data_IF_175500098969
#
_entry.id   IF_175500098969
#
_cell.length_a   1.000
_cell.length_b   1.000
_cell.length_c   1.000
_cell.angle_alpha   90.00
_cell.angle_beta   90.00
_cell.angle_gamma   90.00
#
_symmetry.space_group_name_H-M   'P 1'
#
loop_
_entity.id
_entity.type
_entity.pdbx_description
1 polymer ?
#
# COMPACT_ATOMS: atom_id res chain seq x y z
N UNK A 1 4.51 22.02 5.17
CA UNK A 1 3.59 21.43 4.05
C UNK A 1 2.78 19.81 4.55
N UNK A 2 2.38 20.28 5.75
CA UNK A 2 2.20 18.85 6.51
C UNK A 2 0.43 18.42 5.88
N UNK A 3 1.16 17.20 5.26
CA UNK A 3 -0.13 16.46 4.51
C UNK A 3 -0.32 14.95 4.90
N UNK A 4 -0.82 14.24 5.56
CA UNK A 4 -1.33 12.66 5.76
C UNK A 4 0.01 11.94 5.99
N UNK A 5 0.02 11.52 7.29
CA UNK A 5 0.67 10.78 8.08
C UNK A 5 -0.29 10.11 9.40
N UNK A 6 -1.58 10.76 9.58
CA UNK A 6 -2.12 10.58 10.82
C UNK A 6 -3.32 9.61 10.68
N UNK A 7 -3.81 9.32 9.47
CA UNK A 7 -4.77 8.50 8.80
C UNK A 7 -4.45 6.69 8.58
N UNK A 8 -2.97 6.82 8.34
CA UNK A 8 -2.68 5.62 7.45
C UNK A 8 -1.81 5.03 8.72
N UNK A 9 -2.16 3.58 8.53
CA UNK A 9 -0.84 2.79 9.89
C UNK A 9 0.01 2.33 8.33
N UNK A 10 1.57 2.19 8.50
CA UNK A 10 2.45 1.21 8.25
C UNK A 10 2.84 0.63 9.01
N UNK A 11 2.43 -0.80 8.83
CA UNK A 11 3.35 -2.02 9.82
C UNK A 11 4.27 -2.69 8.96
N UNK A 12 5.58 -2.25 9.89
CA UNK A 12 6.87 -2.99 9.13
C UNK A 12 7.19 -4.54 9.70
N UNK A 13 7.61 -5.33 8.79
CA UNK A 13 8.85 -6.42 9.00
C UNK A 13 7.95 -8.19 8.86
N UNK A 14 7.63 -8.63 8.37
CA UNK A 14 8.03 -9.70 8.49
C UNK A 14 8.66 -10.31 7.25
N UNK A 15 9.89 -10.83 7.73
CA UNK A 15 11.16 -11.31 6.77
C UNK A 15 10.98 -12.67 6.44
N UNK A 16 10.23 -12.98 5.60
CA UNK A 16 10.07 -14.13 5.17
C UNK A 16 11.39 -14.73 4.71
N UNK A 17 12.38 -15.54 5.18
CA UNK A 17 13.53 -16.10 4.60
C UNK A 17 13.12 -17.30 3.95
N UNK A 18 13.67 -17.67 2.76
CA UNK A 18 13.34 -19.06 2.31
C UNK A 18 14.82 -19.46 1.96
N UNK A 19 15.78 -20.38 2.36
CA UNK A 19 16.71 -20.61 2.05
C UNK A 19 16.72 -21.55 0.93
N UNK A 20 17.13 -21.18 -0.39
CA UNK A 20 17.35 -21.74 -1.05
C UNK A 20 18.90 -23.07 -1.07
N UNK A 21 18.44 -24.27 -1.01
CA UNK A 21 19.67 -25.05 -0.23
C UNK A 21 20.70 -25.43 -1.24
N UNK A 22 21.06 -24.29 -2.32
CA UNK A 22 22.05 -24.65 -3.45
C UNK A 22 23.30 -24.01 -3.24
N UNK A 23 22.97 -22.76 -3.29
CA UNK A 23 24.10 -21.71 -3.61
C UNK A 23 23.83 -20.67 -1.84
N UNK A 24 23.73 -20.56 -1.11
CA UNK A 24 23.76 -19.68 0.30
C UNK A 24 23.50 -18.77 0.34
N UNK A 25 22.20 -18.12 -0.70
CA UNK A 25 21.91 -16.93 -1.18
C UNK A 25 20.65 -17.00 -0.08
N UNK A 26 20.64 -15.94 0.67
CA UNK A 26 19.39 -15.50 1.50
C UNK A 26 18.45 -14.47 0.65
N UNK A 27 17.37 -15.13 0.18
CA UNK A 27 16.56 -14.13 -0.22
C UNK A 27 15.61 -13.27 0.90
N UNK A 28 16.08 -12.46 1.33
CA UNK A 28 15.18 -11.73 1.92
C UNK A 28 13.75 -10.84 1.28
N UNK A 29 12.39 -11.94 1.29
CA UNK A 29 11.14 -10.86 0.97
C UNK A 29 11.20 -10.15 2.09
N UNK A 30 10.63 -8.57 1.69
CA UNK A 30 9.92 -7.38 2.63
C UNK A 30 8.43 -7.76 2.71
N UNK A 31 7.89 -8.36 3.78
CA UNK A 31 6.48 -7.83 3.57
C UNK A 31 6.10 -6.26 4.11
N UNK A 32 5.35 -5.30 3.60
CA UNK A 32 4.83 -4.30 3.79
C UNK A 32 3.52 -3.97 3.68
N UNK A 33 2.60 -3.35 4.59
CA UNK A 33 1.37 -2.87 4.83
C UNK A 33 0.96 -1.50 5.09
N UNK A 34 0.02 -1.27 3.88
CA UNK A 34 -0.76 -0.11 4.73
C UNK A 34 -1.71 0.05 4.62
N UNK A 35 -2.43 0.91 5.91
CA UNK A 35 -4.26 0.45 5.88
C UNK A 35 -4.63 1.67 6.43
N UNK A 36 -5.89 1.57 6.23
CA UNK A 36 -6.28 2.90 6.85
C UNK A 36 -8.00 2.33 7.07
N UNK A 37 -8.45 3.06 8.23
CA UNK A 37 -10.05 2.44 8.87
C UNK A 37 -10.59 3.84 8.64
N UNK A 38 -12.11 3.53 8.86
CA UNK A 38 -13.09 4.48 9.29
C UNK A 38 -13.14 5.39 10.21
N UNK A 39 -12.49 4.55 11.65
CA UNK A 39 -12.08 5.43 12.57
C UNK A 39 -10.56 6.46 13.01
N UNK A 40 -10.33 6.00 11.59
CA UNK A 40 -8.91 7.53 11.67
C UNK A 40 -9.03 8.65 10.09
N UNK A 41 -9.98 8.04 9.31
CA UNK A 41 -9.80 8.53 7.88
C UNK A 41 -11.30 9.16 7.58
N UNK A 42 -12.22 8.51 8.70
CA UNK A 42 -13.95 9.30 8.18
C UNK A 42 -14.36 7.91 7.26
N UNK A 43 -15.57 7.77 6.76
CA UNK A 43 -16.37 6.98 5.97
C UNK A 43 -16.29 7.68 4.18
N UNK A 44 -16.18 8.94 4.08
CA UNK A 44 -16.02 9.62 3.02
C UNK A 44 -14.51 8.91 2.37
N UNK A 45 -13.55 9.66 3.24
CA UNK A 45 -12.02 9.28 2.85
C UNK A 45 -12.00 7.86 2.57
N UNK A 46 -12.61 7.00 3.38
CA UNK A 46 -12.24 5.70 3.23
C UNK A 46 -13.09 5.29 2.19
N UNK A 47 -14.10 5.52 1.46
CA UNK A 47 -14.89 5.35 0.24
C UNK A 47 -14.06 5.84 -0.76
N UNK A 48 -12.82 6.79 -0.90
CA UNK A 48 -12.39 7.28 -1.96
C UNK A 48 -11.35 6.38 -2.47
N UNK A 49 -10.81 5.64 -1.13
CA UNK A 49 -9.24 4.73 -1.48
C UNK A 49 -9.96 3.08 -1.59
N UNK A 50 -11.59 2.91 -2.17
CA UNK A 50 -12.01 1.71 -2.45
C UNK A 50 -11.78 1.94 -3.80
N UNK A 51 -10.79 1.09 -4.26
CA UNK A 51 -10.86 0.72 -5.89
C UNK A 51 -11.82 -0.35 -6.18
N UNK A 52 -12.37 -0.25 -7.32
CA UNK A 52 -13.75 -0.80 -7.53
C UNK A 52 -13.06 -1.68 -8.46
N UNK A 53 -12.66 -1.22 -9.46
CA UNK A 53 -12.81 -2.08 -10.41
C UNK A 53 -11.01 -2.71 -10.52
N UNK A 54 -10.56 -4.01 -11.21
CA UNK A 54 -9.50 -4.76 -10.98
C UNK A 54 -8.41 -4.13 -11.68
N UNK A 55 -8.72 -2.91 -12.83
CA UNK A 55 -7.67 -2.39 -13.52
C UNK A 55 -6.95 -1.05 -12.48
N UNK A 56 -7.67 -0.95 -11.48
CA UNK A 56 -7.03 -0.01 -10.38
C UNK A 56 -6.10 -0.48 -9.40
N UNK A 57 -6.69 -1.89 -9.53
CA UNK A 57 -5.74 -2.84 -8.35
C UNK A 57 -4.42 -2.94 -9.10
N UNK A 58 -4.59 -3.48 -10.39
CA UNK A 58 -3.75 -3.75 -10.99
C UNK A 58 -2.45 -2.36 -11.27
N UNK A 59 -3.14 -1.48 -11.83
CA UNK A 59 -2.45 0.00 -11.37
C UNK A 59 -1.36 0.15 -10.18
N UNK A 60 -2.05 0.16 -9.02
CA UNK A 60 -1.24 0.03 -7.81
C UNK A 60 -0.33 -1.36 -7.13
N UNK A 61 -0.48 -2.27 -8.10
CA UNK A 61 0.56 -3.59 -7.89
C UNK A 61 1.49 -2.83 -8.59
N UNK A 62 1.57 -2.56 -10.00
CA UNK A 62 2.31 -2.27 -10.90
C UNK A 62 3.20 -0.92 -10.60
N UNK A 63 2.48 0.21 -9.61
CA UNK A 63 3.25 1.19 -9.17
C UNK A 63 3.90 1.49 -7.98
N UNK A 64 3.62 0.17 -7.15
CA UNK A 64 4.57 -0.01 -6.10
C UNK A 64 5.43 -0.96 -6.40
N UNK A 65 5.99 -1.99 -7.43
CA UNK A 65 6.77 -3.13 -8.11
C UNK A 65 7.24 -4.07 -7.20
N UNK A 66 6.20 -4.57 -6.60
CA UNK A 66 5.88 -5.53 -6.13
C UNK A 66 5.62 -6.95 -6.40
N UNK A 67 5.94 -7.81 -5.58
CA UNK A 67 5.77 -9.32 -6.39
C UNK A 67 4.74 -10.04 -6.24
N UNK A 68 4.24 -9.44 -5.29
CA UNK A 68 2.94 -10.02 -5.24
C UNK A 68 2.15 -8.83 -4.43
N UNK A 69 0.57 -8.72 -4.69
CA UNK A 69 0.27 -7.92 -3.63
C UNK A 69 -1.54 -8.04 -3.34
N UNK A 70 -1.68 -8.17 -2.29
CA UNK A 70 -3.19 -8.57 -1.73
C UNK A 70 -4.06 -6.98 -1.40
N UNK A 71 -5.25 -6.95 -2.08
CA UNK A 71 -6.24 -5.84 -2.15
C UNK A 71 -7.32 -5.59 -0.85
N UNK A 72 -7.62 -5.68 0.36
CA UNK A 72 -8.43 -6.08 1.10
C UNK A 72 -9.10 -4.35 1.42
N UNK A 73 -10.72 -4.61 1.06
CA UNK A 73 -11.19 -3.21 1.10
C UNK A 73 -12.16 -3.81 1.64
N UNK A 74 -13.17 -3.14 2.52
CA UNK A 74 -14.23 -3.50 3.67
C UNK A 74 -15.27 -1.92 3.69
N UNK A 75 -16.12 -2.14 4.30
CA UNK A 75 -17.07 -1.16 4.49
C UNK A 75 -16.06 -0.21 6.20
N UNK A 76 -15.34 -1.14 7.09
CA UNK A 76 -14.71 -0.60 7.51
C UNK A 76 -12.69 -0.08 7.55
N UNK A 77 -12.56 -0.70 6.35
CA UNK A 77 -10.96 -0.33 6.32
C UNK A 77 -10.84 -0.77 4.94
N UNK A 78 -9.39 -0.32 4.40
CA UNK A 78 -8.60 -0.60 3.63
C UNK A 78 -7.39 -1.04 3.59
N UNK A 79 -7.04 -1.56 3.09
CA UNK A 79 -5.46 -2.57 3.55
C UNK A 79 -4.78 -3.08 2.46
N UNK A 80 -3.89 -2.76 2.38
CA UNK A 80 -2.75 -3.35 1.00
C UNK A 80 -1.76 -4.08 1.57
N UNK A 81 -1.54 -5.22 1.42
CA UNK A 81 -0.41 -5.93 1.81
C UNK A 81 0.67 -5.95 0.47
N UNK A 82 1.87 -6.16 0.46
CA UNK A 82 3.01 -6.23 -0.76
C UNK A 82 3.82 -7.36 -0.10
N UNK A 83 4.13 -7.76 -0.83
CA UNK A 83 5.99 -8.69 -1.11
C UNK A 83 6.53 -7.97 -2.01
N UNK A 84 7.74 -7.53 -1.14
CA UNK A 84 8.30 -6.25 -1.93
C UNK A 84 9.92 -7.29 -2.33
N UNK A 85 10.07 -6.95 -3.43
CA UNK A 85 11.63 -7.47 -3.94
C UNK A 85 13.00 -7.27 -3.27
N UNK A 86 13.21 -7.52 -2.65
CA UNK A 86 14.94 -7.06 -2.19
C UNK A 86 15.54 -5.99 -2.44
N UNK A 87 15.52 -5.49 -3.39
CA UNK A 87 15.95 -3.86 -4.05
C UNK A 87 14.94 -2.99 -3.69
N UNK A 88 13.57 -3.56 -3.59
CA UNK A 88 12.78 -2.62 -3.32
C UNK A 88 12.86 -1.90 -1.40
N UNK A 89 13.08 -0.79 -1.23
CA UNK A 89 12.92 -0.80 0.70
C UNK A 89 11.60 -0.11 0.70
N UNK A 90 11.01 -0.54 2.05
CA UNK A 90 9.94 -0.63 2.69
C UNK A 90 9.53 1.22 2.72
N UNK A 91 10.70 2.24 2.76
CA UNK A 91 10.15 3.49 2.85
C UNK A 91 9.73 4.10 1.62
N UNK A 92 10.67 3.69 0.16
CA UNK A 92 10.01 3.85 -1.36
C UNK A 92 8.85 2.90 -1.40
N UNK A 93 8.53 1.56 -1.33
CA UNK A 93 7.67 1.26 -1.24
C UNK A 93 5.90 2.22 -1.00
N UNK A 94 6.33 2.95 0.79
CA UNK A 94 5.37 3.30 1.37
C UNK A 94 4.86 4.64 0.50
N UNK A 95 6.22 5.79 -0.19
CA UNK A 95 6.18 6.40 -0.85
C UNK A 95 5.76 6.29 -2.43
N UNK A 96 5.44 5.12 -2.82
CA UNK A 96 4.84 4.95 -4.40
C UNK A 96 3.77 4.49 -3.76
N UNK A 97 3.09 4.00 -2.64
CA UNK A 97 1.57 3.79 -2.00
C UNK A 97 0.97 5.07 -1.94
N UNK A 98 1.37 5.92 -0.88
CA UNK A 98 1.12 7.15 -0.99
C UNK A 98 0.82 7.87 -2.14
N UNK A 99 1.86 8.13 -2.90
CA UNK A 99 1.32 9.11 -4.21
C UNK A 99 0.52 8.34 -5.24
N UNK A 100 0.31 6.88 -5.43
CA UNK A 100 -0.70 6.64 -6.26
C UNK A 100 -2.07 6.88 -5.39
N UNK A 101 -2.47 6.94 -4.01
CA UNK A 101 -3.71 6.66 -3.37
C UNK A 101 -4.15 8.49 -3.47
N UNK A 102 -2.67 9.63 -3.75
CA UNK A 102 -2.92 10.56 -3.68
C UNK A 102 -3.85 10.99 -5.28
N UNK A 103 -3.09 10.41 -6.20
CA UNK A 103 -3.37 10.58 -7.40
C UNK A 103 -4.64 9.96 -7.77
N UNK A 104 -4.88 8.83 -7.39
CA UNK A 104 -6.25 8.53 -7.38
C UNK A 104 -7.31 9.45 -6.96
N UNK A 105 -7.53 9.47 -5.69
CA UNK A 105 -8.33 10.61 -4.83
C UNK A 105 -8.40 11.70 -5.23
N UNK A 106 -7.16 12.51 -6.12
CA UNK A 106 -7.36 13.74 -6.91
C UNK A 106 -8.23 13.27 -8.11
N UNK A 107 -8.29 12.45 -8.80
CA UNK A 107 -8.99 12.60 -9.68
C UNK A 107 -10.51 11.98 -9.14
N UNK A 108 -10.86 11.59 -8.32
CA UNK A 108 -12.20 11.64 -7.70
C UNK A 108 -12.35 12.97 -6.85
N UNK A 109 -11.60 13.85 -6.54
CA UNK A 109 -12.15 15.22 -5.97
C UNK A 109 -11.07 16.01 -5.88
N UNK A 110 -10.84 17.43 -6.60
CA UNK A 110 -10.64 18.51 -6.31
C UNK A 110 -11.08 19.33 -4.98
N UNK A 111 -11.48 18.93 -4.32
CA UNK A 111 -12.80 19.36 -3.32
C UNK A 111 -12.14 19.62 -2.12
N UNK A 112 -11.07 18.20 -1.68
CA UNK A 112 -11.19 18.32 -0.39
C UNK A 112 -9.25 18.15 0.41
N UNK A 113 -8.98 19.15 -0.74
CA UNK A 113 -7.15 19.68 0.05
C UNK A 113 -7.65 21.31 0.53
N UNK A 114 -8.09 22.28 0.50
CA UNK A 114 -8.69 23.44 0.86
C UNK A 114 -8.98 23.39 2.69
#
# INVERSE_FOLDING_TARGET
MACANEGFWVTHKLVCGREVAETGTQLTTHLAMLGATFRRVGQTTLAQLMLADEAARRRLHLACGCLESVYLATCNRVEVVLALPPEVSVPEARRRLYGFFYEHSAQLGRDVLA
#
